data_IF_511296053183
#
_entry.id   IF_511296053183
#
_cell.length_a   1.000
_cell.length_b   1.000
_cell.length_c   1.000
_cell.angle_alpha   90.00
_cell.angle_beta   90.00
_cell.angle_gamma   90.00
#
_symmetry.space_group_name_H-M   'P 1'
#
loop_
_entity.id
_entity.type
_entity.pdbx_description
1 polymer ?
#
# COMPACT_ATOMS: atom_id res chain seq x y z
N UNK A 1 -4.06 17.67 5.79
CA UNK A 1 -4.87 17.38 4.83
C UNK A 1 -6.56 17.20 5.16
N UNK A 2 -7.11 17.06 4.11
CA UNK A 2 -8.67 17.25 4.63
C UNK A 2 -9.52 16.41 3.66
N UNK A 3 -10.62 15.90 4.16
CA UNK A 3 -11.26 15.33 3.01
C UNK A 3 -12.68 16.21 2.64
N UNK A 4 -12.38 16.59 1.37
CA UNK A 4 -13.87 17.57 0.83
C UNK A 4 -15.23 16.31 0.83
N UNK A 5 -16.18 16.92 1.20
CA UNK A 5 -17.66 16.55 1.25
C UNK A 5 -17.84 17.07 0.22
N UNK A 6 -18.71 16.80 -0.86
CA UNK A 6 -19.50 17.29 -1.97
C UNK A 6 -21.20 17.99 -1.79
N UNK A 7 -21.41 19.19 -1.96
CA UNK A 7 -23.18 19.34 -1.58
C UNK A 7 -23.84 17.97 -2.23
N UNK A 8 -24.59 18.05 -1.56
CA UNK A 8 -26.41 16.56 -1.86
C UNK A 8 -26.99 17.31 -2.89
N UNK A 9 -26.19 17.03 -3.95
CA UNK A 9 -27.17 17.95 -5.08
C UNK A 9 -27.65 16.59 -5.73
N UNK A 10 -26.91 15.47 -5.95
CA UNK A 10 -27.62 14.22 -6.30
C UNK A 10 -27.49 12.95 -5.88
N UNK A 11 -27.68 12.22 -6.36
CA UNK A 11 -27.53 10.70 -5.17
C UNK A 11 -26.36 10.00 -5.36
N UNK A 12 -25.38 10.15 -6.44
CA UNK A 12 -24.35 9.69 -6.30
C UNK A 12 -23.09 11.18 -5.85
N UNK A 13 -23.33 12.44 -5.90
CA UNK A 13 -22.63 13.29 -4.67
C UNK A 13 -23.13 13.39 -3.11
N UNK A 14 -23.97 12.89 -3.00
CA UNK A 14 -24.76 13.10 -1.11
C UNK A 14 -23.86 12.32 -0.73
N UNK A 15 -23.19 11.03 -0.81
CA UNK A 15 -22.28 10.16 0.03
C UNK A 15 -20.63 10.42 -0.53
N UNK A 16 -20.27 11.42 -1.56
CA UNK A 16 -19.42 11.35 -1.90
C UNK A 16 -18.39 12.58 -1.09
N UNK A 17 -17.29 11.92 -1.36
CA UNK A 17 -15.96 12.89 -1.10
C UNK A 17 -14.69 12.90 -1.42
N UNK A 18 -13.58 13.80 -1.48
CA UNK A 18 -12.27 13.45 -2.26
C UNK A 18 -11.09 14.36 -1.38
N UNK A 19 -10.31 13.49 -1.75
CA UNK A 19 -9.06 14.51 -0.70
C UNK A 19 -9.11 15.82 -1.22
N UNK A 20 -8.60 17.01 -0.54
CA UNK A 20 -8.34 18.50 -0.93
C UNK A 20 -6.94 18.54 -1.68
N UNK A 21 -6.44 17.87 -1.79
CA UNK A 21 -4.81 18.09 -2.64
C UNK A 21 -3.99 19.31 -2.04
N UNK A 22 -3.89 19.70 -0.82
CA UNK A 22 -3.49 21.28 -0.82
C UNK A 22 -2.24 20.91 -0.40
N UNK A 23 -1.67 19.53 -0.29
CA UNK A 23 -0.05 19.18 -0.36
C UNK A 23 0.39 19.24 -1.45
N UNK A 24 -0.07 19.06 -2.50
CA UNK A 24 0.31 19.04 -3.53
C UNK A 24 1.22 20.16 -3.84
N UNK A 25 2.19 20.10 -4.62
CA UNK A 25 3.38 21.18 -5.09
C UNK A 25 3.14 21.05 -6.68
N UNK A 26 2.84 19.96 -7.85
CA UNK A 26 2.86 19.63 -9.05
C UNK A 26 1.97 18.98 -8.80
N UNK A 27 1.23 19.37 -10.47
CA UNK A 27 0.03 18.59 -11.17
C UNK A 27 1.02 17.53 -12.37
N UNK A 28 1.55 17.89 -12.75
CA UNK A 28 2.52 17.58 -14.04
C UNK A 28 3.62 16.22 -13.14
N UNK A 29 3.80 14.99 -13.66
CA UNK A 29 5.08 14.08 -13.51
C UNK A 29 5.86 14.47 -14.35
N UNK A 30 7.57 13.87 -13.76
CA UNK A 30 8.84 13.59 -14.43
C UNK A 30 8.53 12.60 -15.61
N UNK A 31 8.57 13.41 -16.75
CA UNK A 31 8.23 12.18 -17.93
C UNK A 31 9.46 11.30 -17.98
N UNK A 32 10.96 11.34 -17.52
CA UNK A 32 12.00 10.79 -17.75
C UNK A 32 11.82 9.19 -16.37
N UNK A 33 10.74 9.39 -15.76
CA UNK A 33 10.04 8.53 -14.47
C UNK A 33 8.77 8.02 -14.41
N UNK A 34 8.73 8.04 -15.87
CA UNK A 34 7.21 7.26 -16.35
C UNK A 34 7.19 5.80 -17.53
N UNK A 35 6.58 5.04 -17.11
CA UNK A 35 6.61 3.95 -17.75
C UNK A 35 5.34 3.87 -18.28
N UNK A 36 5.19 2.99 -19.23
CA UNK A 36 3.73 2.68 -19.90
C UNK A 36 3.15 1.48 -18.99
N UNK A 37 1.85 1.80 -18.70
CA UNK A 37 0.93 0.33 -17.76
C UNK A 37 0.01 -0.05 -18.75
N UNK A 38 0.01 -1.01 -18.97
CA UNK A 38 -1.40 -1.90 -19.71
C UNK A 38 -2.19 -2.60 -18.88
N UNK A 39 -3.12 -2.63 -19.70
CA UNK A 39 -4.52 -3.17 -18.62
C UNK A 39 -4.12 -4.56 -19.22
N UNK A 40 -4.46 -5.14 -18.36
CA UNK A 40 -4.54 -7.35 -18.86
C UNK A 40 -5.75 -7.67 -18.33
N UNK A 41 -6.63 -6.55 -18.03
CA UNK A 41 -8.13 -6.88 -17.41
C UNK A 41 -7.87 -8.29 -16.58
N UNK A 42 -7.27 -8.85 -15.81
CA UNK A 42 -7.13 -9.99 -15.47
C UNK A 42 -6.75 -10.74 -15.48
N UNK A 43 -6.35 -11.17 -17.09
CA UNK A 43 -5.73 -12.46 -17.65
C UNK A 43 -4.24 -12.56 -17.49
N UNK A 44 -3.82 -13.75 -17.63
CA UNK A 44 -2.31 -14.27 -17.60
C UNK A 44 -1.95 -14.18 -18.63
N UNK A 45 -0.38 -14.56 -19.30
CA UNK A 45 0.11 -14.47 -20.25
C UNK A 45 -0.56 -15.63 -21.40
N UNK A 46 -0.97 -16.53 -20.76
CA UNK A 46 -2.53 -16.92 -21.70
C UNK A 46 -3.39 -16.78 -21.97
N UNK A 47 -4.57 -15.52 -21.32
CA UNK A 47 -4.90 -14.69 -21.95
C UNK A 47 -6.43 -15.58 -21.19
N UNK A 48 -5.93 -16.45 -19.88
CA UNK A 48 -6.93 -16.62 -19.29
C UNK A 48 -7.08 -16.02 -17.54
N UNK A 49 -8.64 -15.77 -17.30
CA UNK A 49 -8.67 -14.87 -16.17
C UNK A 49 -8.20 -15.53 -14.96
N UNK A 50 -6.84 -15.07 -14.22
CA UNK A 50 -6.87 -15.33 -13.23
C UNK A 50 -6.95 -14.97 -11.97
N UNK A 51 -7.64 -12.95 -12.47
CA UNK A 51 -7.87 -12.15 -11.41
C UNK A 51 -9.20 -11.69 -11.75
N UNK A 52 -10.16 -12.33 -11.11
CA UNK A 52 -11.64 -11.60 -11.52
C UNK A 52 -11.53 -10.74 -10.83
N UNK A 53 -12.83 -9.69 -11.60
CA UNK A 53 -13.61 -8.60 -11.01
C UNK A 53 -12.32 -7.36 -11.49
N UNK A 54 -11.67 -7.35 -12.61
CA UNK A 54 -10.56 -5.93 -13.06
C UNK A 54 -10.89 -5.92 -14.41
N UNK A 55 -10.79 -4.43 -14.69
CA UNK A 55 -11.15 -4.43 -16.25
C UNK A 55 -11.29 -3.35 -16.34
N UNK A 56 -11.28 -2.43 -17.42
CA UNK A 56 -11.64 -0.83 -17.74
C UNK A 56 -11.16 -0.16 -16.81
N UNK A 57 -11.27 1.24 -16.22
CA UNK A 57 -11.12 2.06 -15.51
C UNK A 57 -10.09 2.77 -16.72
N UNK A 58 -9.40 4.10 -15.77
CA UNK A 58 -8.68 5.03 -16.27
C UNK A 58 -7.55 4.85 -16.82
N UNK A 59 -6.98 5.61 -17.80
CA UNK A 59 -5.70 4.97 -18.44
C UNK A 59 -4.55 5.58 -17.44
N UNK A 60 -3.53 5.32 -17.20
CA UNK A 60 -2.82 5.37 -15.98
C UNK A 60 -1.29 4.94 -16.74
N UNK A 61 -0.29 6.26 -16.43
CA UNK A 61 1.22 5.28 -16.55
C UNK A 61 1.46 5.56 -15.41
N UNK A 62 2.86 4.20 -14.58
CA UNK A 62 3.38 4.21 -13.48
C UNK A 62 4.45 5.14 -13.53
N UNK A 63 4.81 5.61 -11.99
CA UNK A 63 5.95 5.80 -11.50
C UNK A 63 7.01 5.07 -11.21
N UNK A 64 7.85 5.53 -11.63
CA UNK A 64 8.97 4.55 -11.53
C UNK A 64 9.50 5.05 -9.89
N UNK A 65 9.23 4.33 -8.63
CA UNK A 65 9.72 4.16 -7.23
C UNK A 65 10.80 4.01 -6.85
N UNK A 66 11.76 3.90 -6.10
CA UNK A 66 13.01 4.23 -5.93
C UNK A 66 12.42 2.95 -4.53
N UNK A 67 12.80 1.92 -4.48
CA UNK A 67 12.36 1.15 -3.34
C UNK A 67 13.92 0.59 -2.59
N UNK A 68 14.91 1.05 -3.07
CA UNK A 68 15.91 0.30 -2.86
C UNK A 68 16.75 1.01 -1.93
N UNK A 69 17.94 2.32 -3.15
CA UNK A 69 17.98 3.58 -2.40
C UNK A 69 19.38 3.45 -2.15
N UNK A 70 20.57 2.22 -2.40
CA UNK A 70 21.43 1.97 -1.78
C UNK A 70 22.33 2.18 -2.68
N UNK A 71 22.45 2.45 -4.27
CA UNK A 71 23.36 3.00 -5.15
C UNK A 71 23.38 4.61 -4.55
N UNK A 72 23.04 5.25 -4.06
CA UNK A 72 22.34 6.68 -3.38
C UNK A 72 22.55 6.67 -2.08
N UNK A 73 23.25 5.94 -1.71
CA UNK A 73 24.33 5.85 0.37
C UNK A 73 25.00 7.32 0.23
N UNK A 74 24.80 8.70 1.08
CA UNK A 74 25.88 9.22 1.27
C UNK A 74 25.66 10.19 0.07
N UNK A 75 24.81 9.87 -0.65
CA UNK A 75 24.33 11.34 -1.97
C UNK A 75 23.27 11.96 -1.19
N UNK A 76 23.50 13.60 -0.78
CA UNK A 76 22.31 14.33 -0.33
C UNK A 76 20.79 14.25 -1.49
N UNK A 77 20.15 14.32 -1.37
CA UNK A 77 18.71 14.32 -1.81
C UNK A 77 17.95 15.75 -1.68
N UNK A 78 17.21 16.57 -2.35
CA UNK A 78 16.41 18.06 -2.08
C UNK A 78 14.83 17.74 -2.64
N UNK A 79 14.04 17.38 -1.57
CA UNK A 79 12.62 17.25 -2.10
C UNK A 79 12.12 18.75 -2.65
N UNK A 80 12.05 18.59 -4.38
CA UNK A 80 11.60 19.29 -5.40
C UNK A 80 10.03 19.27 -5.36
N UNK A 81 10.05 17.90 -5.49
CA UNK A 81 7.70 18.04 -5.45
C UNK A 81 7.24 17.20 -4.61
N UNK A 82 6.24 17.53 -4.69
CA UNK A 82 4.88 16.42 -3.79
C UNK A 82 4.46 16.33 -4.63
N UNK A 83 3.78 15.18 -5.27
CA UNK A 83 2.86 14.57 -6.51
C UNK A 83 1.75 13.70 -6.47
N UNK A 84 1.09 13.55 -7.14
CA UNK A 84 0.16 12.49 -7.03
C UNK A 84 0.10 11.46 -7.58
N UNK A 85 -0.02 10.43 -7.53
CA UNK A 85 0.34 8.78 -8.05
C UNK A 85 -1.45 8.30 -8.07
N UNK A 86 -1.81 7.85 -9.60
CA UNK A 86 -2.91 7.29 -9.82
C UNK A 86 -2.67 5.83 -8.85
N UNK A 87 -1.66 4.83 -9.01
CA UNK A 87 -1.40 3.80 -8.99
C UNK A 87 -0.94 3.54 -7.67
N UNK A 88 -0.80 4.35 -6.28
CA UNK A 88 -1.03 4.18 -4.96
C UNK A 88 -1.84 5.22 -4.55
N UNK A 89 -1.77 4.76 -3.10
CA UNK A 89 -2.91 5.80 -1.97
C UNK A 89 -2.02 6.73 -1.26
N UNK A 90 -1.01 6.38 -1.40
CA UNK A 90 0.23 7.40 -0.94
C UNK A 90 0.56 8.55 -1.96
N UNK A 91 1.26 9.49 -1.54
CA UNK A 91 1.85 10.90 -2.35
C UNK A 91 3.57 10.32 -2.63
N UNK A 92 4.07 10.99 -3.64
CA UNK A 92 5.09 10.86 -3.81
C UNK A 92 5.87 11.64 -3.82
N UNK A 93 6.84 11.58 -3.25
CA UNK A 93 8.03 12.91 -3.44
C UNK A 93 8.88 12.85 -4.78
N UNK A 94 9.25 13.82 -5.89
CA UNK A 94 10.25 14.19 -6.48
C UNK A 94 11.44 14.33 -6.13
N UNK A 95 12.71 13.28 -5.91
CA UNK A 95 14.04 14.16 -5.08
C UNK A 95 14.66 14.33 -6.32
N UNK A 96 15.60 15.39 -5.98
CA UNK A 96 16.23 16.13 -7.12
C UNK A 96 17.97 15.38 -5.85
N UNK A 97 18.49 14.52 -6.59
CA UNK A 97 19.75 14.43 -5.85
C UNK A 97 21.17 15.46 -6.27
N UNK A 98 22.12 15.55 -5.46
CA UNK A 98 23.10 16.28 -5.37
C UNK A 98 23.89 16.11 -7.18
N UNK A 99 24.01 14.68 -7.56
CA UNK A 99 24.70 14.36 -8.51
C UNK A 99 23.66 14.43 -10.28
N UNK A 100 22.76 15.00 -9.65
CA UNK A 100 22.02 15.14 -11.32
C UNK A 100 20.45 14.32 -11.01
N UNK A 101 20.44 13.30 -10.33
CA UNK A 101 19.64 12.33 -10.69
C UNK A 101 18.41 12.82 -10.26
N UNK A 102 17.39 12.37 -10.56
CA UNK A 102 15.74 12.39 -10.10
C UNK A 102 15.25 11.24 -9.57
N UNK A 103 14.58 11.05 -8.24
CA UNK A 103 14.21 9.89 -8.38
C UNK A 103 12.77 10.11 -7.58
N UNK A 104 11.49 8.77 -7.47
CA UNK A 104 10.81 9.31 -7.12
C UNK A 104 10.89 8.33 -5.57
N UNK A 105 10.50 9.01 -4.59
CA UNK A 105 10.06 8.06 -3.22
C UNK A 105 9.00 8.05 -2.63
N UNK A 106 8.07 7.58 -1.91
CA UNK A 106 7.21 7.34 -1.04
C UNK A 106 7.32 8.54 0.06
N UNK A 107 6.20 10.17 -0.08
CA UNK A 107 6.14 11.31 0.82
C UNK A 107 5.89 10.17 2.19
N UNK A 108 6.50 10.57 3.04
CA UNK A 108 6.65 10.28 4.29
C UNK A 108 5.55 11.58 4.95
N UNK A 109 4.71 11.60 5.78
CA UNK A 109 3.58 12.22 6.70
C UNK A 109 4.81 13.29 6.93
N UNK A 110 4.36 14.89 6.87
CA UNK A 110 5.54 16.40 6.88
C UNK A 110 6.41 16.06 6.32
N UNK A 111 6.85 15.69 5.41
CA UNK A 111 7.85 16.01 4.41
C UNK A 111 7.13 17.38 3.08
N UNK A 112 8.07 18.39 3.22
CA UNK A 112 8.16 19.23 2.43
C UNK A 112 8.88 19.83 1.55
N UNK A 113 8.32 20.47 0.27
CA UNK A 113 9.26 20.79 -0.44
C UNK A 113 10.38 21.61 -0.36
N UNK A 114 11.34 21.72 -0.72
CA UNK A 114 12.80 22.27 -0.37
C UNK A 114 13.85 21.52 1.07
N UNK A 115 13.51 19.97 1.53
CA UNK A 115 13.49 19.43 2.82
C UNK A 115 14.72 18.64 2.15
N UNK A 116 15.83 18.39 2.61
CA UNK A 116 16.92 17.46 2.57
C UNK A 116 16.60 15.99 2.87
N UNK A 117 16.72 15.12 2.00
CA UNK A 117 16.62 13.86 2.49
C UNK A 117 17.68 12.85 1.83
N UNK A 118 18.16 11.86 2.90
CA UNK A 118 19.45 11.19 2.28
C UNK A 118 19.16 9.79 2.43
N UNK A 119 20.04 8.69 2.52
CA UNK A 119 20.25 7.86 2.60
C UNK A 119 21.45 7.09 2.87
N UNK A 120 21.65 6.15 3.58
CA UNK A 120 22.97 5.62 4.36
C UNK A 120 22.91 5.21 5.83
N UNK A 121 24.19 4.93 6.05
CA UNK A 121 24.70 4.58 7.34
C UNK A 121 24.47 6.05 8.31
N UNK A 122 25.14 7.06 7.79
CA UNK A 122 25.24 8.16 8.62
C UNK A 122 24.12 9.11 8.12
N UNK A 123 23.13 8.85 7.91
CA UNK A 123 21.87 9.43 7.43
C UNK A 123 21.39 9.86 9.18
N UNK A 124 20.72 11.02 8.93
CA UNK A 124 19.95 11.82 10.35
C UNK A 124 19.01 10.30 10.71
N UNK A 125 18.61 10.72 12.11
CA UNK A 125 16.79 10.06 12.16
C UNK A 125 15.79 11.38 11.91
N UNK A 126 15.66 11.65 10.53
CA UNK A 126 14.48 12.40 9.86
C UNK A 126 14.13 11.64 8.98
N UNK A 127 12.22 12.62 8.82
CA UNK A 127 11.29 11.53 7.93
C UNK A 127 11.66 11.77 6.88
N UNK A 128 11.73 10.79 5.80
CA UNK A 128 12.29 10.47 4.61
C UNK A 128 13.53 10.01 4.29
N UNK A 129 14.61 9.84 5.60
CA UNK A 129 15.38 8.91 5.42
C UNK A 129 15.64 7.78 5.46
N UNK A 130 16.57 7.09 4.67
CA UNK A 130 16.21 5.88 4.92
C UNK A 130 18.10 5.03 4.89
N UNK A 131 17.56 4.13 6.20
CA UNK A 131 18.79 3.44 6.97
C UNK A 131 18.54 2.04 7.23
N UNK A 132 19.94 1.67 7.41
CA UNK A 132 19.54 -0.05 7.95
C UNK A 132 18.96 -0.16 9.41
N UNK A 133 17.93 -1.54 9.71
CA UNK A 133 17.31 -1.27 10.99
C UNK A 133 18.07 -1.30 11.54
N UNK A 134 18.89 -1.90 11.81
CA UNK A 134 20.29 -1.60 12.93
C UNK A 134 20.86 -0.22 13.62
N UNK A 135 20.90 0.63 12.49
CA UNK A 135 21.37 2.15 12.58
C UNK A 135 19.93 2.89 13.06
N UNK A 136 18.67 2.44 13.28
CA UNK A 136 17.65 2.86 13.48
C UNK A 136 17.39 2.73 14.95
N UNK A 137 17.01 3.99 15.95
CA UNK A 137 17.08 4.04 17.25
C UNK A 137 15.17 2.99 17.22
N UNK A 138 15.24 2.18 18.39
CA UNK A 138 14.30 1.44 19.10
C UNK A 138 13.64 2.52 19.41
N UNK A 139 11.46 2.37 19.12
CA UNK A 139 10.57 2.63 19.40
C UNK A 139 10.24 3.74 17.97
N UNK A 140 11.36 4.24 16.90
CA UNK A 140 11.01 4.83 15.70
C UNK A 140 10.14 3.85 14.94
N UNK A 141 9.30 5.60 14.43
CA UNK A 141 8.32 4.57 13.43
C UNK A 141 9.04 4.77 11.59
N UNK A 142 8.55 4.44 11.29
CA UNK A 142 9.30 3.88 10.10
C UNK A 142 8.43 3.32 8.91
N UNK A 143 8.23 3.41 7.48
CA UNK A 143 7.93 2.73 6.91
C UNK A 143 8.78 2.51 5.46
N UNK A 144 7.85 1.49 4.39
CA UNK A 144 8.90 1.62 3.12
C UNK A 144 10.08 0.59 3.86
N UNK A 145 9.55 -0.43 4.81
CA UNK A 145 10.37 -1.55 5.07
C UNK A 145 10.60 -2.88 3.94
N UNK A 146 11.73 -2.96 3.75
CA UNK A 146 12.27 -4.43 3.22
C UNK A 146 12.01 -5.76 4.18
N UNK A 147 12.00 -6.73 3.40
CA UNK A 147 11.88 -7.98 4.06
C UNK A 147 12.78 -9.01 4.23
N UNK A 148 13.58 -8.40 3.10
CA UNK A 148 15.02 -9.70 3.00
C UNK A 148 16.18 -8.11 2.67
N UNK A 149 17.46 -8.17 3.11
CA UNK A 149 18.72 -7.10 2.62
C UNK A 149 18.54 -6.91 1.36
N UNK A 150 18.29 -6.06 0.64
CA UNK A 150 18.82 -5.47 -0.61
C UNK A 150 17.50 -6.12 -1.67
N UNK A 151 16.41 -6.64 -1.11
CA UNK A 151 15.12 -6.93 -1.63
C UNK A 151 13.90 -5.80 -2.29
N UNK A 152 14.71 -4.44 -1.35
CA UNK A 152 13.71 -3.32 -1.91
C UNK A 152 12.48 -2.99 -0.82
N UNK A 153 12.25 -1.70 -0.85
CA UNK A 153 11.10 -2.03 0.18
C UNK A 153 9.68 -2.75 -0.03
N UNK A 154 9.20 -3.44 0.67
CA UNK A 154 7.92 -4.31 0.82
C UNK A 154 6.54 -4.07 1.64
N UNK A 155 7.01 -3.85 3.06
CA UNK A 155 5.71 -3.39 3.93
C UNK A 155 6.03 -1.88 4.14
N UNK A 156 4.33 -1.39 4.60
CA UNK A 156 4.27 -0.14 5.46
C UNK A 156 4.49 0.62 3.92
N UNK A 157 4.23 0.34 3.04
CA UNK A 157 3.73 1.57 1.49
C UNK A 157 2.64 2.26 1.25
N UNK A 158 1.49 1.93 2.14
CA UNK A 158 0.42 2.89 1.65
C UNK A 158 0.15 3.69 2.37
N UNK A 159 -1.11 5.22 2.24
CA UNK A 159 -1.04 5.91 2.60
C UNK A 159 -1.62 5.70 4.31
N UNK A 160 -0.87 6.47 5.13
CA UNK A 160 -1.25 6.31 6.53
C UNK A 160 -0.33 5.19 6.97
N UNK A 161 0.14 4.65 6.47
CA UNK A 161 1.43 3.06 7.17
C UNK A 161 2.20 3.30 8.03
N UNK A 162 2.26 3.11 9.29
CA UNK A 162 3.16 2.91 9.92
C UNK A 162 3.50 2.27 10.56
N UNK A 163 5.00 1.37 11.20
CA UNK A 163 5.80 0.03 11.25
C UNK A 163 6.26 1.18 12.61
N UNK A 164 6.53 0.47 13.85
CA UNK A 164 7.05 0.90 15.30
C UNK A 164 8.45 -0.48 15.28
N UNK A 165 9.86 -0.35 14.45
CA UNK A 165 10.81 -0.65 15.77
C UNK A 165 10.70 -1.07 16.63
N UNK A 166 10.14 -2.33 17.47
CA UNK A 166 10.16 -2.32 19.32
C UNK A 166 11.09 -2.74 19.40
N UNK A 167 11.91 -3.98 19.21
CA UNK A 167 13.17 -4.64 19.50
C UNK A 167 14.05 -4.54 18.29
N UNK A 168 15.28 -5.02 18.67
CA UNK A 168 16.70 -5.21 18.03
C UNK A 168 17.56 -6.63 18.92
N UNK A 169 17.41 -7.63 18.62
CA UNK A 169 18.08 -8.13 19.04
C UNK A 169 18.75 -9.28 18.51
N UNK A 170 20.19 -9.44 18.41
CA UNK A 170 21.44 -10.17 17.35
C UNK A 170 21.08 -8.88 16.40
N UNK A 171 20.93 -10.57 15.58
CA UNK A 171 20.61 -10.23 13.90
C UNK A 171 19.21 -9.74 13.34
N UNK A 172 18.51 -9.85 14.49
CA UNK A 172 16.96 -9.68 13.97
C UNK A 172 16.10 -8.57 14.95
N UNK A 173 15.92 -7.66 13.97
CA UNK A 173 14.07 -6.58 14.41
C UNK A 173 13.11 -6.94 14.39
N UNK A 174 12.63 -6.54 15.59
CA UNK A 174 10.98 -6.56 15.91
C UNK A 174 10.13 -5.82 15.51
N UNK A 175 9.23 -5.91 14.24
CA UNK A 175 8.45 -4.85 13.69
C UNK A 175 7.13 -5.14 14.34
N UNK A 176 6.36 -3.84 14.58
CA UNK A 176 5.25 -3.98 14.70
C UNK A 176 4.38 -3.32 13.77
N UNK A 177 3.44 -4.49 12.31
CA UNK A 177 2.72 -3.52 11.72
C UNK A 177 1.60 -3.08 11.94
N UNK A 178 1.20 -2.49 11.16
CA UNK A 178 -0.10 -1.32 11.18
C UNK A 178 -1.36 -2.84 11.36
N UNK A 179 -1.56 -3.82 11.50
CA UNK A 179 -1.93 -4.80 11.44
C UNK A 179 -1.68 -5.09 12.93
N UNK A 180 -1.18 -4.44 13.82
CA UNK A 180 -0.75 -5.17 15.21
C UNK A 180 0.04 -6.50 15.35
N UNK A 181 0.54 -6.99 13.91
CA UNK A 181 1.46 -8.67 14.01
C UNK A 181 2.64 -8.11 13.90
N UNK A 182 3.25 -8.35 15.29
CA UNK A 182 4.85 -8.32 15.72
C UNK A 182 5.53 -9.76 14.75
N UNK A 183 6.17 -9.00 13.79
CA UNK A 183 7.61 -9.85 12.98
C UNK A 183 8.88 -9.40 12.99
N UNK A 184 9.50 -10.15 12.85
CA UNK A 184 10.88 -10.34 13.27
C UNK A 184 11.50 -10.39 11.33
N UNK A 185 12.36 -9.22 11.37
CA UNK A 185 13.51 -9.26 9.75
C UNK A 185 14.76 -8.87 10.23
N UNK A 186 15.33 -9.03 9.09
CA UNK A 186 16.83 -9.08 9.28
C UNK A 186 17.54 -7.64 9.52
N UNK A 187 18.35 -7.35 10.87
CA UNK A 187 18.33 -6.35 11.07
C UNK A 187 19.31 -5.55 9.95
N UNK A 188 19.84 -5.70 8.66
CA UNK A 188 20.74 -5.21 7.54
C UNK A 188 19.27 -4.62 6.32
N UNK A 189 18.41 -5.30 6.80
CA UNK A 189 17.11 -4.72 6.03
C UNK A 189 16.89 -3.16 6.36
N UNK A 190 16.34 -2.12 5.32
CA UNK A 190 16.41 -1.24 5.43
C UNK A 190 14.85 -0.47 5.35
N UNK A 191 14.51 0.38 6.38
CA UNK A 191 13.21 1.15 6.30
C UNK A 191 13.48 2.78 6.05
N UNK A 192 12.79 3.76 5.78
CA UNK A 192 12.34 4.66 5.55
C UNK A 192 11.51 5.32 6.87
N UNK A 193 12.70 6.77 7.85
CA UNK A 193 11.77 7.13 8.71
C UNK A 193 10.66 8.09 8.83
N UNK A 194 10.04 8.18 9.71
CA UNK A 194 8.48 8.28 9.16
C UNK A 194 7.30 7.30 9.31
N UNK A 195 6.42 8.16 8.94
CA UNK A 195 4.99 6.77 8.56
C UNK A 195 4.63 7.74 6.82
N UNK A 196 3.76 6.84 6.51
CA UNK A 196 3.08 7.46 4.97
C UNK A 196 2.16 8.23 5.19
N UNK A 197 2.83 9.75 4.13
CA UNK A 197 1.31 10.79 3.85
C UNK A 197 0.15 10.08 3.84
N UNK A 198 -1.21 11.52 3.80
CA UNK A 198 -2.27 10.82 3.30
C UNK A 198 -2.88 10.03 4.02
N UNK A 199 -3.05 10.40 5.53
CA UNK A 199 -3.19 9.10 6.57
C UNK A 199 -4.65 9.35 5.97
N UNK A 200 -5.42 10.21 5.97
CA UNK A 200 -6.92 10.29 5.83
C UNK A 200 -7.41 9.71 4.44
N UNK A 201 -6.93 9.57 3.74
CA UNK A 201 -6.95 8.17 2.86
C UNK A 201 -8.21 7.40 2.66
N UNK A 202 -8.11 6.56 3.94
CA UNK A 202 -9.14 5.87 4.39
C UNK A 202 -10.16 6.34 4.33
N UNK A 203 -10.98 7.94 4.89
CA UNK A 203 -11.68 8.38 5.49
C UNK A 203 -12.83 8.74 3.99
N UNK A 204 -12.11 8.53 2.18
CA UNK A 204 -12.82 8.98 1.60
C UNK A 204 -13.87 7.89 1.05
N UNK A 205 -14.88 8.97 0.82
CA UNK A 205 -16.42 7.99 0.78
C UNK A 205 -16.30 7.90 -1.16
N UNK A 206 -16.23 7.19 -1.79
CA UNK A 206 -16.66 7.08 -3.78
C UNK A 206 -18.14 7.52 -4.00
N UNK A 207 -19.03 7.15 -2.64
CA UNK A 207 -20.67 7.63 -2.95
C UNK A 207 -21.25 7.23 -4.25
N UNK A 208 -20.62 6.65 -5.29
CA UNK A 208 -21.50 5.73 -6.63
C UNK A 208 -20.77 4.58 -6.91
N UNK A 209 -21.01 3.73 -7.16
CA UNK A 209 -20.36 2.58 -7.78
C UNK A 209 -19.63 2.51 -9.08
N UNK A 210 -19.87 3.77 -9.98
CA UNK A 210 -19.11 4.42 -10.96
C UNK A 210 -18.07 4.86 -10.59
N UNK A 211 -17.84 4.95 -9.61
CA UNK A 211 -16.43 5.69 -9.12
C UNK A 211 -15.48 3.73 -8.88
N UNK A 212 -15.98 3.29 -8.35
CA UNK A 212 -15.24 1.71 -8.65
C UNK A 212 -14.61 1.29 -10.00
N UNK A 213 -15.88 1.73 -11.18
CA UNK A 213 -15.61 1.18 -12.51
C UNK A 213 -14.77 1.96 -12.94
N UNK A 214 -14.37 3.50 -12.43
CA UNK A 214 -13.25 4.25 -13.19
C UNK A 214 -11.87 3.97 -12.44
N UNK A 215 -12.06 2.96 -11.57
CA UNK A 215 -10.30 2.50 -10.69
C UNK A 215 -10.37 1.36 -11.46
N UNK A 216 -11.11 0.72 -12.64
CA UNK A 216 -10.73 -0.69 -13.09
C UNK A 216 -11.60 -2.01 -11.97
N UNK A 217 -12.31 -1.30 -11.24
CA UNK A 217 -13.34 -2.52 -10.37
C UNK A 217 -14.49 -2.90 -11.35
N UNK A 218 -14.37 -4.24 -11.36
CA UNK A 218 -16.02 -4.39 -12.48
C UNK A 218 -16.92 -4.93 -11.27
N UNK A 219 -18.03 -5.03 -11.46
CA UNK A 219 -19.04 -5.67 -10.21
C UNK A 219 -18.85 -7.09 -9.49
N UNK A 220 -19.03 -7.49 -8.83
CA UNK A 220 -19.00 -9.08 -8.19
C UNK A 220 -20.41 -9.09 -7.66
N UNK A 221 -20.27 -10.49 -8.13
CA UNK A 221 -22.15 -11.06 -7.58
C UNK A 221 -22.09 -11.92 -6.33
N UNK A 222 -22.51 -11.81 -5.25
CA UNK A 222 -22.52 -13.28 -3.98
C UNK A 222 -22.84 -14.35 -4.50
N UNK A 223 -21.97 -15.32 -3.76
CA UNK A 223 -22.02 -16.93 -4.17
C UNK A 223 -23.66 -16.99 -4.18
N UNK A 224 -24.68 -16.07 -2.74
CA UNK A 224 -26.03 -16.74 -2.08
C UNK A 224 -26.54 -16.31 -3.73
N UNK A 225 -26.69 -15.89 -4.59
CA UNK A 225 -27.55 -15.31 -5.65
C UNK A 225 -27.12 -16.07 -6.79
N UNK A 226 -26.16 -16.89 -6.77
CA UNK A 226 -25.62 -17.58 -8.39
C UNK A 226 -26.81 -19.40 -7.94
N UNK A 227 -26.83 -19.89 -9.20
CA UNK A 227 -26.99 -21.15 -9.15
C UNK A 227 -26.26 -22.16 -8.27
N UNK A 228 -26.76 -23.68 -8.14
CA UNK A 228 -25.44 -24.55 -7.46
C UNK A 228 -24.62 -24.96 -8.41
N UNK A 229 -24.82 -24.74 -9.12
CA UNK A 229 -23.70 -25.04 -10.07
C UNK A 229 -22.49 -24.11 -10.43
N UNK A 230 -22.73 -23.08 -9.94
CA UNK A 230 -22.26 -21.58 -10.14
C UNK A 230 -21.04 -21.37 -9.10
N UNK A 231 -21.52 -21.92 -7.66
CA UNK A 231 -21.36 -21.27 -6.13
C UNK A 231 -21.83 -22.34 -5.34
N UNK A 232 -21.16 -23.00 -4.36
CA UNK A 232 -21.45 -24.01 -3.32
C UNK A 232 -22.59 -23.27 -2.33
N UNK A 233 -22.50 -21.93 -2.29
CA UNK A 233 -23.62 -21.44 -1.93
C UNK A 233 -24.98 -21.00 -2.67
N UNK A 234 -24.76 -21.28 -3.73
CA UNK A 234 -26.06 -20.96 -4.74
C UNK A 234 -27.34 -21.85 -4.59
N UNK A 235 -28.38 -21.73 -5.01
CA UNK A 235 -29.76 -22.11 -4.88
C UNK A 235 -30.55 -21.64 -4.04
N UNK A 236 -31.49 -22.49 -3.71
CA UNK A 236 -32.79 -22.29 -2.67
C UNK A 236 -33.78 -21.32 -3.62
N UNK A 237 -35.01 -20.54 -2.66
CA UNK A 237 -36.04 -19.85 -2.73
C UNK A 237 -35.87 -18.13 -2.40
N UNK A 238 -36.21 -17.55 -3.12
CA UNK A 238 -36.09 -16.54 -2.43
C UNK A 238 -34.58 -16.02 -1.61
N UNK A 239 -34.61 -15.46 -0.44
CA UNK A 239 -33.36 -14.95 0.18
C UNK A 239 -33.03 -16.20 0.90
N UNK A 240 -32.39 -17.15 0.58
CA UNK A 240 -31.95 -17.98 1.24
C UNK A 240 -30.24 -17.81 1.84
N UNK A 241 -29.91 -18.54 3.04
CA UNK A 241 -28.72 -18.49 3.95
C UNK A 241 -27.51 -19.50 3.12
N UNK A 242 -26.53 -18.92 2.93
CA UNK A 242 -25.37 -19.78 2.57
C UNK A 242 -25.63 -21.35 3.29
N UNK A 243 -26.65 -22.10 3.95
CA UNK A 243 -26.04 -22.95 4.75
C UNK A 243 -25.33 -23.97 5.12
N UNK A 244 -24.09 -23.52 5.02
CA UNK A 244 -22.51 -23.87 4.97
C UNK A 244 -21.79 -22.83 6.00
N UNK A 245 -20.62 -23.50 6.29
CA UNK A 245 -19.32 -22.60 6.34
C UNK A 245 -19.27 -21.43 5.21
N UNK A 246 -18.91 -20.30 5.49
CA UNK A 246 -18.47 -19.53 4.34
C UNK A 246 -17.27 -19.92 3.45
N UNK A 247 -17.17 -20.18 2.11
CA UNK A 247 -16.17 -21.02 1.05
C UNK A 247 -16.49 -20.07 0.10
N UNK A 248 -14.99 -19.89 -0.84
CA UNK A 248 -14.78 -19.62 -2.06
C UNK A 248 -15.53 -21.21 -3.28
N UNK A 249 -15.81 -19.77 -4.37
CA UNK A 249 -16.44 -20.58 -5.69
C UNK A 249 -15.56 -21.78 -5.90
N UNK A 250 -14.40 -22.43 -5.44
CA UNK A 250 -13.98 -23.63 -5.16
C UNK A 250 -13.96 -24.41 -3.84
N UNK A 251 -14.51 -23.77 -3.04
CA UNK A 251 -15.48 -24.79 -1.96
C UNK A 251 -14.19 -24.44 -1.20
N UNK A 252 -13.10 -23.67 -0.62
CA UNK A 252 -11.81 -23.28 0.22
C UNK A 252 -12.72 -22.37 1.15
N UNK A 253 -12.66 -23.07 2.20
CA UNK A 253 -13.02 -22.25 3.35
C UNK A 253 -12.70 -20.79 3.34
N UNK A 254 -13.03 -19.70 3.74
CA UNK A 254 -12.96 -18.66 4.50
C UNK A 254 -12.17 -18.38 5.79
N UNK A 255 -11.36 -17.67 5.88
CA UNK A 255 -10.84 -16.81 7.02
C UNK A 255 -9.43 -17.15 7.16
N UNK A 256 -8.79 -18.15 8.13
CA UNK A 256 -7.22 -17.71 7.83
C UNK A 256 -6.61 -18.92 6.62
N UNK A 257 -6.40 -18.41 5.41
CA UNK A 257 -6.10 -18.58 4.28
C UNK A 257 -4.14 -19.01 4.27
N UNK A 258 -3.50 -18.45 5.68
CA UNK A 258 -2.40 -18.41 5.38
C UNK A 258 -2.13 -20.25 5.69
N UNK A 259 -0.83 -20.66 4.83
CA UNK A 259 -0.72 -22.13 5.23
C UNK A 259 -0.22 -21.96 6.98
N UNK A 260 -0.14 -23.07 7.21
CA UNK A 260 0.45 -23.77 8.74
C UNK A 260 2.07 -23.69 8.49
N UNK A 261 2.17 -24.35 7.70
CA UNK A 261 3.63 -25.13 7.03
C UNK A 261 4.83 -24.45 6.31
N UNK A 262 4.09 -22.75 6.54
CA UNK A 262 4.90 -21.32 5.68
C UNK A 262 6.45 -21.60 6.41
N UNK A 263 7.44 -21.62 6.17
CA UNK A 263 8.83 -21.26 6.45
C UNK A 263 8.62 -20.17 7.38
N UNK A 264 8.36 -18.84 6.78
CA UNK A 264 8.38 -17.25 7.10
C UNK A 264 7.11 -17.13 8.35
N UNK A 265 6.86 -18.64 8.81
CA UNK A 265 5.69 -18.38 10.10
C UNK A 265 6.58 -18.53 11.23
N UNK A 266 7.94 -18.79 11.41
CA UNK A 266 9.01 -18.60 12.35
C UNK A 266 9.46 -16.77 12.66
N UNK A 267 9.34 -16.27 11.62
CA UNK A 267 9.58 -14.92 11.97
C UNK A 267 7.87 -14.30 12.35
N UNK A 268 7.13 -14.64 12.46
CA UNK A 268 6.05 -14.02 13.27
C UNK A 268 6.10 -14.27 14.75
N UNK A 269 6.30 -13.50 15.31
CA UNK A 269 6.67 -13.39 17.22
C UNK A 269 4.52 -13.31 18.18
N UNK A 270 4.12 -12.11 17.32
CA UNK A 270 2.44 -12.29 17.61
C UNK A 270 1.64 -11.75 16.62
N UNK A 271 0.63 -12.72 16.37
CA UNK A 271 -0.32 -12.72 15.10
C UNK A 271 -0.83 -11.15 15.51
N UNK A 272 -1.88 -10.94 14.19
CA UNK A 272 -2.83 -9.64 14.47
C UNK A 272 -3.80 -10.32 15.32
N UNK A 273 -4.14 -9.41 16.44
CA UNK A 273 -5.67 -9.56 17.42
C UNK A 273 -7.05 -10.15 15.72
N UNK A 274 -7.20 -11.17 15.98
CA UNK A 274 -8.86 -11.51 15.34
C UNK A 274 -10.03 -10.59 16.56
N UNK A 275 -10.37 -10.00 15.53
CA UNK A 275 -11.84 -10.03 16.39
C UNK A 275 -13.06 -10.72 17.26
N UNK A 276 -13.37 -10.59 18.32
CA UNK A 276 -14.02 -11.55 19.25
C UNK A 276 -15.00 -12.34 18.15
N UNK A 277 -15.20 -13.72 18.57
CA UNK A 277 -16.00 -14.05 17.56
C UNK A 277 -17.42 -13.68 18.66
N UNK A 278 -18.35 -12.96 17.27
CA UNK A 278 -19.60 -12.99 18.19
C UNK A 278 -20.04 -14.07 17.80
#
# INVERSE_FOLDING_TARGET
>A
MGVRKYKPTTPGRRGSSVADFVELTRSTPEKSLLVPKTKTGGRNNSGRITSRHIGGGHKQAYRVIDFKRYDKDGVPAKVAHIEYDPNRTARIALLHYADGEKRYIIAPQNLKQGMAVEAGEGADIKPGNNLALRNIPVGTTVHAVELRPGGGAKLGRSAGASIQLVAREGKMATLRMPSGEMRMVDVRCRATIGEVGNSEQANISWGKAGRNRWRGKRPSVRGVVMNPVDHPHGGGEGKTSGGRHPVSPWGKKEGRTRDKNKASNRLIVRRRKTGKKR
#
